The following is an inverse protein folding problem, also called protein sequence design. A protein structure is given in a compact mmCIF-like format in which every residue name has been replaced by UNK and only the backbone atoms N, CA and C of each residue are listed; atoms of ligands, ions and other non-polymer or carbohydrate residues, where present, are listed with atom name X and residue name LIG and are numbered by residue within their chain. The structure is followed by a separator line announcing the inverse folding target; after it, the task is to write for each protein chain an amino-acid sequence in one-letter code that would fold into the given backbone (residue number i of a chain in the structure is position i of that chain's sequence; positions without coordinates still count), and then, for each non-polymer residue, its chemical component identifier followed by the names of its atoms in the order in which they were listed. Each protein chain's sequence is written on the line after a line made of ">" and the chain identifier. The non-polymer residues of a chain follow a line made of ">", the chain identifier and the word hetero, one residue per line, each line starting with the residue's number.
data_IF_006110604898
#
_entry.id   IF_006110604898
#
_cell.length_a   1.000
_cell.length_b   1.000
_cell.length_c   1.000
_cell.angle_alpha   90.00
_cell.angle_beta   90.00
_cell.angle_gamma   90.00
#
_symmetry.space_group_name_H-M   'P 1'
#
loop_
_entity.id
_entity.type
_entity.pdbx_description
1 polymer ?
#
# COMPACT_ATOMS: atom_id res chain seq x y z
N UNK A 1 -31.20 6.46 -5.04
CA UNK A 1 -30.48 6.85 -5.91
C UNK A 1 -28.83 6.67 -5.59
N UNK A 2 -27.97 5.55 -5.53
CA UNK A 2 -26.88 5.53 -5.49
C UNK A 2 -26.34 6.20 -6.98
N UNK A 3 -25.60 7.28 -7.62
CA UNK A 3 -25.48 7.86 -8.53
C UNK A 3 -24.20 7.33 -8.94
N UNK A 4 -24.12 6.56 -10.20
CA UNK A 4 -22.92 5.54 -10.56
C UNK A 4 -21.89 6.77 -10.30
N UNK A 5 -20.97 5.95 -9.62
CA UNK A 5 -19.27 6.59 -9.30
C UNK A 5 -18.49 6.02 -11.16
N UNK A 6 -18.42 7.63 -11.65
CA UNK A 6 -17.55 7.23 -13.50
C UNK A 6 -16.04 6.43 -12.33
N UNK A 7 -15.87 5.27 -13.45
CA UNK A 7 -14.51 4.43 -12.69
C UNK A 7 -12.90 5.71 -13.14
N UNK A 8 -12.26 5.35 -12.50
CA UNK A 8 -11.05 6.13 -12.91
C UNK A 8 -10.51 5.63 -13.92
N UNK A 9 -9.43 6.21 -14.64
CA UNK A 9 -8.90 5.61 -16.32
C UNK A 9 -7.43 5.12 -15.43
N UNK A 10 -7.17 3.61 -15.70
CA UNK A 10 -6.43 2.85 -15.23
C UNK A 10 -5.48 2.83 -16.43
N UNK A 11 -4.31 2.96 -16.01
CA UNK A 11 -3.15 3.35 -17.21
C UNK A 11 -1.58 2.34 -16.43
N UNK A 12 -0.81 2.74 -16.57
CA UNK A 12 0.86 2.20 -15.96
C UNK A 12 0.53 3.10 -15.07
N UNK A 13 1.40 2.36 -14.20
CA UNK A 13 2.32 3.43 -13.00
C UNK A 13 2.51 4.45 -13.54
N UNK A 14 2.33 5.58 -12.34
CA UNK A 14 2.38 6.96 -11.86
C UNK A 14 4.39 7.05 -11.85
N UNK A 15 4.62 6.35 -12.83
CA UNK A 15 6.39 5.84 -12.48
C UNK A 15 7.42 6.88 -13.78
N UNK A 16 8.64 6.89 -12.90
CA UNK A 16 9.84 7.10 -14.18
C UNK A 16 10.07 5.74 -14.71
N UNK A 17 10.58 5.93 -16.26
CA UNK A 17 10.76 5.14 -16.88
C UNK A 17 12.13 3.98 -15.69
N UNK A 18 12.46 4.67 -15.34
CA UNK A 18 13.62 4.32 -14.37
C UNK A 18 13.04 3.82 -12.81
N UNK A 19 12.09 4.25 -12.37
CA UNK A 19 11.36 3.53 -11.08
C UNK A 19 10.12 2.80 -11.37
N UNK A 20 9.73 2.38 -12.77
CA UNK A 20 9.09 1.30 -13.20
C UNK A 20 9.70 0.08 -13.23
N UNK A 21 11.03 0.43 -14.40
CA UNK A 21 11.92 -0.76 -14.00
C UNK A 21 12.55 -1.25 -12.84
N UNK A 22 12.74 -0.67 -11.52
CA UNK A 22 13.24 -1.58 -10.63
C UNK A 22 12.20 -1.86 -10.04
N UNK A 23 10.44 -1.07 -10.15
CA UNK A 23 9.48 -1.74 -9.26
C UNK A 23 9.17 -3.48 -9.99
N UNK A 24 9.33 -3.29 -11.55
CA UNK A 24 9.07 -4.56 -12.17
C UNK A 24 10.02 -5.26 -10.98
N UNK A 25 11.11 -5.08 -11.68
CA UNK A 25 12.24 -6.26 -11.14
C UNK A 25 12.09 -6.76 -9.42
N UNK A 26 11.77 -5.97 -8.84
CA UNK A 26 11.62 -5.64 -7.56
C UNK A 26 10.43 -6.59 -7.01
N UNK A 27 8.99 -6.50 -7.86
CA UNK A 27 8.16 -7.35 -7.75
C UNK A 27 8.59 -8.90 -7.90
N UNK A 28 9.72 -9.29 -9.13
CA UNK A 28 9.82 -10.20 -9.63
C UNK A 28 11.22 -10.73 -8.45
N UNK A 29 11.19 -10.16 -7.14
CA UNK A 29 12.61 -10.80 -6.64
C UNK A 29 11.94 -11.62 -5.70
N UNK A 30 10.94 -12.60 -5.99
CA UNK A 30 10.69 -13.93 -5.05
C UNK A 30 9.42 -14.27 -4.23
N UNK A 31 9.49 -12.84 -3.88
CA UNK A 31 8.13 -12.62 -2.78
C UNK A 31 6.49 -12.99 -3.31
N UNK A 32 6.26 -14.05 -2.43
CA UNK A 32 5.25 -14.75 -3.09
C UNK A 32 3.69 -14.25 -2.37
N UNK A 33 3.42 -13.34 -1.45
CA UNK A 33 2.62 -12.71 -1.03
C UNK A 33 2.54 -11.04 -1.02
N UNK A 34 1.93 -10.11 -1.81
CA UNK A 34 1.53 -8.99 -1.69
C UNK A 34 0.74 -7.96 -1.63
N UNK A 35 1.32 -6.97 -0.16
CA UNK A 35 0.21 -6.12 -0.22
C UNK A 35 0.74 -4.53 -0.34
N UNK A 36 -0.53 -3.74 -1.00
CA UNK A 36 -0.90 -2.52 -1.26
C UNK A 36 -1.21 -1.39 -0.85
N UNK A 37 -0.91 -0.42 -0.75
CA UNK A 37 -1.63 0.59 -0.40
C UNK A 37 -1.51 1.98 -1.21
N UNK A 38 -2.84 1.66 -2.15
CA UNK A 38 -2.65 2.72 -3.36
C UNK A 38 -2.91 1.98 -4.42
N UNK A 39 -4.18 1.85 -4.66
CA UNK A 39 -4.60 1.15 -6.20
C UNK A 39 -3.85 1.73 -7.48
N UNK A 40 -3.45 1.12 -8.42
CA UNK A 40 -3.39 1.54 -9.79
C UNK A 40 -2.91 0.87 -10.63
N UNK A 41 -2.09 1.61 -11.50
CA UNK A 41 -1.23 0.63 -12.08
C UNK A 41 -0.25 -0.35 -11.83
N UNK A 42 -0.09 -0.27 -10.34
CA UNK A 42 1.39 -1.20 -9.64
C UNK A 42 -0.08 -1.83 -9.71
N UNK A 43 -1.41 -2.30 -8.85
CA UNK A 43 -1.72 -3.28 -8.93
C UNK A 43 -1.80 -4.01 -10.31
N UNK A 44 -1.86 -3.62 -11.44
CA UNK A 44 -2.04 -4.34 -12.59
C UNK A 44 -0.65 -4.77 -12.85
N UNK A 45 0.28 -4.37 -13.07
CA UNK A 45 1.77 -4.88 -12.89
C UNK A 45 1.79 -6.32 -11.72
N UNK A 46 1.53 -5.98 -10.42
CA UNK A 46 1.77 -6.66 -8.86
C UNK A 46 0.70 -7.89 -9.91
N UNK A 47 -0.69 -7.90 -10.57
CA UNK A 47 -1.14 -9.31 -11.00
C UNK A 47 -0.91 -10.06 -11.70
N UNK A 48 0.25 -8.99 -12.61
CA UNK A 48 1.05 -10.25 -13.82
C UNK A 48 2.21 -11.02 -13.42
N UNK A 49 2.34 -10.37 -12.12
CA UNK A 49 3.83 -11.35 -11.78
C UNK A 49 3.30 -12.20 -11.24
N UNK A 50 1.95 -13.00 -11.04
CA UNK A 50 0.88 -13.86 -10.24
C UNK A 50 1.84 -14.22 -8.90
N UNK A 51 1.64 -13.09 -8.01
CA UNK A 51 1.65 -13.66 -6.72
C UNK A 51 0.62 -14.18 -6.15
N UNK A 52 0.72 -15.57 -5.07
CA UNK A 52 -0.04 -16.44 -4.43
C UNK A 52 -1.42 -15.58 -4.12
N UNK A 53 -0.75 -14.59 -3.20
CA UNK A 53 -2.00 -13.71 -2.55
C UNK A 53 -1.65 -12.37 -2.85
N UNK A 54 -2.84 -11.60 -3.79
CA UNK A 54 -2.64 -10.09 -3.44
C UNK A 54 -3.92 -9.16 -2.52
N UNK A 55 -3.52 -7.97 -1.93
CA UNK A 55 -4.33 -7.58 -1.12
C UNK A 55 -4.42 -6.22 -1.30
N UNK A 56 -4.98 -5.25 -1.91
CA UNK A 56 -4.87 -4.02 -2.24
C UNK A 56 -6.27 -3.04 -1.71
N UNK A 57 -5.84 -2.08 -1.20
CA UNK A 57 -6.53 -0.84 -0.54
C UNK A 57 -6.38 -0.02 -1.21
N UNK A 58 -7.47 0.99 -1.21
CA UNK A 58 -7.47 2.06 -1.63
C UNK A 58 -9.22 2.98 -1.49
N UNK A 59 -8.47 4.61 -0.85
CA UNK A 59 -9.70 5.35 -0.18
C UNK A 59 -10.72 5.83 -1.33
N UNK A 60 -10.48 5.99 -2.68
CA UNK A 60 -10.99 6.40 -3.54
C UNK A 60 -12.00 4.82 -4.37
N UNK A 61 -13.33 5.31 -3.77
CA UNK A 61 -14.11 4.16 -4.32
C UNK A 61 -13.77 3.88 -6.28
N UNK A 62 -13.66 5.03 -6.80
CA UNK A 62 -13.37 4.96 -8.18
C UNK A 62 -12.09 3.75 -8.73
N UNK A 63 -11.26 4.55 -7.95
CA UNK A 63 -10.14 2.69 -8.30
C UNK A 63 -10.32 1.68 -7.99
N UNK A 64 -11.20 1.10 -6.50
CA UNK A 64 -11.13 0.39 -6.58
C UNK A 64 -12.17 -0.85 -7.12
N UNK A 65 -13.69 0.07 -7.95
CA UNK A 65 -14.59 -0.27 -9.06
C UNK A 65 -13.52 -0.51 -10.09
N UNK A 66 -12.65 0.46 -10.44
CA UNK A 66 -12.42 0.35 -11.73
C UNK A 66 -11.19 -0.77 -11.86
N UNK A 67 -10.29 -1.44 -10.74
CA UNK A 67 -9.19 -2.49 -10.66
C UNK A 67 -10.28 -3.73 -10.35
N UNK A 68 -11.40 -3.62 -9.53
CA UNK A 68 -12.47 -4.92 -9.72
C UNK A 68 -12.73 -5.39 -10.96
N UNK A 69 -13.10 -4.40 -12.10
CA UNK A 69 -13.52 -4.14 -13.46
C UNK A 69 -13.08 -4.75 -14.46
N UNK A 70 -11.62 -4.53 -14.20
CA UNK A 70 -10.75 -4.81 -14.90
C UNK A 70 -10.36 -6.31 -15.48
N UNK A 71 -10.10 -6.86 -16.70
CA UNK A 71 -10.28 -7.62 -17.17
C UNK A 71 -8.72 -8.61 -16.70
N UNK A 72 -7.53 -8.28 -16.50
CA UNK A 72 -6.50 -9.21 -15.86
C UNK A 72 -6.64 -8.96 -14.59
N UNK A 73 -7.31 -8.40 -13.62
CA UNK A 73 -7.73 -8.64 -12.30
C UNK A 73 -9.03 -9.57 -11.89
N UNK A 74 -10.16 -9.38 -12.67
CA UNK A 74 -10.96 -9.93 -12.30
C UNK A 74 -11.13 -11.27 -12.03
N UNK A 75 -10.37 -11.99 -12.70
CA UNK A 75 -10.52 -14.10 -13.15
C UNK A 75 -9.72 -14.01 -11.22
N UNK A 76 -8.60 -13.07 -10.98
CA UNK A 76 -7.78 -13.19 -9.76
C UNK A 76 -8.91 -13.09 -8.67
N UNK A 77 -9.77 -12.22 -8.81
CA UNK A 77 -10.60 -11.89 -7.43
C UNK A 77 -11.79 -13.01 -7.80
N UNK A 78 -12.37 -13.79 -8.64
CA UNK A 78 -12.81 -14.67 -8.51
C UNK A 78 -12.49 -15.61 -7.97
N UNK A 79 -11.15 -16.06 -8.35
CA UNK A 79 -10.50 -17.36 -7.94
C UNK A 79 -9.82 -17.05 -6.36
N UNK A 80 -10.14 -15.59 -5.64
CA UNK A 80 -10.28 -15.87 -4.46
C UNK A 80 -8.68 -15.29 -4.10
N UNK A 81 -8.02 -15.09 -5.30
CA UNK A 81 -6.16 -15.01 -5.08
C UNK A 81 -6.15 -13.26 -4.91
N UNK A 82 -6.64 -12.48 -5.46
CA UNK A 82 -6.41 -11.05 -5.38
C UNK A 82 -7.86 -10.29 -4.42
N UNK A 83 -7.63 -9.89 -3.69
CA UNK A 83 -9.04 -8.65 -2.88
C UNK A 83 -8.45 -7.44 -2.89
N UNK A 84 -9.32 -6.46 -3.79
CA UNK A 84 -9.14 -5.27 -4.15
C UNK A 84 -10.26 -4.20 -2.93
N UNK A 85 -9.73 -3.78 -2.09
CA UNK A 85 -10.70 -2.99 -0.86
C UNK A 85 -10.70 -1.72 -0.85
N UNK A 86 -11.85 -1.34 -0.45
CA UNK A 86 -11.96 0.12 0.03
C UNK A 86 -12.19 0.32 1.04
N UNK A 87 -10.94 1.36 1.64
CA UNK A 87 -10.61 1.27 3.10
C UNK A 87 -11.37 3.00 3.13
N UNK A 88 -12.72 2.38 3.30
CA UNK A 88 -13.56 3.95 3.61
C UNK A 88 -12.85 4.86 4.53
N UNK A 89 -12.71 6.44 4.32
CA UNK A 89 -11.93 7.73 5.06
C UNK A 89 -13.02 8.33 4.84
N UNK A 90 -14.16 8.48 4.43
CA UNK A 90 -15.24 9.04 3.83
C UNK A 90 -15.10 9.97 2.66
N UNK A 91 -15.59 11.37 2.19
CA UNK A 91 -15.27 11.79 1.36
C UNK A 91 -14.07 11.76 0.79
N UNK A 92 -13.24 11.55 -0.21
CA UNK A 92 -12.18 11.90 -0.96
C UNK A 92 -12.35 13.04 -2.15
N UNK A 93 -11.05 13.95 -2.22
CA UNK A 93 -10.89 14.40 -3.51
C UNK A 93 -9.72 13.92 -4.51
N UNK A 94 -8.65 14.47 -4.88
CA UNK A 94 -8.17 14.52 -5.65
C UNK A 94 -6.80 13.23 -4.99
N UNK A 95 -6.26 12.25 -5.82
CA UNK A 95 -5.52 10.77 -5.51
C UNK A 95 -6.32 10.71 -3.75
N UNK A 96 -7.11 9.88 -3.64
CA UNK A 96 -8.27 9.38 -2.51
C UNK A 96 -7.92 10.76 -0.98
N UNK A 97 -7.08 11.65 -1.12
CA UNK A 97 -6.95 12.58 -0.15
C UNK A 97 -8.38 12.91 0.43
N UNK A 98 -8.58 12.81 1.50
CA UNK A 98 -9.75 13.23 2.70
C UNK A 98 -10.10 14.34 2.38
N UNK A 99 -11.19 14.78 2.28
CA UNK A 99 -11.76 16.11 2.00
C UNK A 99 -12.34 16.82 3.56
N UNK A 100 -11.15 17.36 4.30
CA UNK A 100 -11.27 17.66 5.72
C UNK A 100 -11.45 16.61 6.69
N UNK A 101 -11.72 17.31 7.89
CA UNK A 101 -11.41 15.89 9.05
C UNK A 101 -12.74 15.75 9.32
N UNK A 102 -14.17 15.92 9.03
CA UNK A 102 -14.84 15.27 9.57
C UNK A 102 -14.90 14.07 9.48
N UNK A 103 -14.54 13.18 8.61
CA UNK A 103 -14.91 11.80 8.86
C UNK A 103 -13.73 10.87 9.11
N UNK A 104 -12.87 12.05 10.15
CA UNK A 104 -11.16 11.41 11.07
C UNK A 104 -11.74 10.23 11.49
N UNK A 105 -13.14 9.85 12.38
CA UNK A 105 -13.29 8.36 13.05
C UNK A 105 -13.43 7.52 11.84
N UNK A 106 -13.05 7.29 10.45
CA UNK A 106 -13.36 6.32 9.51
C UNK A 106 -11.96 6.42 9.35
N UNK A 107 -11.15 7.18 9.27
CA UNK A 107 -9.58 6.83 8.60
C UNK A 107 -9.20 5.56 8.69
N UNK A 108 -9.01 5.45 10.45
CA UNK A 108 -8.49 4.27 10.53
C UNK A 108 -8.79 2.73 9.68
N UNK A 109 -9.77 2.69 8.99
CA UNK A 109 -10.15 1.48 8.07
C UNK A 109 -9.56 1.46 7.17
N UNK A 110 -8.79 2.80 6.07
CA UNK A 110 -7.79 2.48 5.57
C UNK A 110 -7.03 1.45 5.54
N UNK A 111 -6.04 1.34 6.85
CA UNK A 111 -4.93 0.51 7.59
C UNK A 111 -5.80 -0.97 7.88
N UNK A 112 -7.36 -0.94 8.60
CA UNK A 112 -8.08 -1.47 9.03
C UNK A 112 -7.97 -3.08 8.07
N UNK A 113 -8.67 -2.40 6.88
CA UNK A 113 -9.00 -3.40 5.71
C UNK A 113 -8.27 -3.95 4.90
N UNK A 114 -6.78 -3.72 4.75
CA UNK A 114 -6.53 -5.48 4.20
C UNK A 114 -6.20 -6.16 5.34
N UNK A 115 -5.47 -5.37 6.97
CA UNK A 115 -5.09 -6.65 7.48
C UNK A 115 -6.09 -7.60 7.78
N UNK A 116 -7.27 -6.89 8.11
CA UNK A 116 -8.19 -7.77 8.82
C UNK A 116 -8.76 -9.16 7.06
N UNK A 117 -8.08 -8.68 5.99
CA UNK A 117 -8.64 -9.54 4.58
C UNK A 117 -7.44 -10.59 5.27
N UNK A 118 -6.04 -10.04 5.38
CA UNK A 118 -4.73 -11.02 5.53
C UNK A 118 -4.91 -11.63 7.10
N UNK A 119 -5.41 -12.04 8.05
CA UNK A 119 -6.09 -12.13 9.12
C UNK A 119 -7.12 -13.19 9.04
N UNK A 120 -8.04 -13.13 8.36
CA UNK A 120 -8.84 -13.68 7.91
C UNK A 120 -8.18 -15.31 6.77
N UNK A 121 -7.21 -14.68 5.74
CA UNK A 121 -6.09 -15.62 5.56
C UNK A 121 -5.45 -16.09 6.33
N UNK A 122 -4.66 -16.24 7.16
CA UNK A 122 -3.99 -16.57 7.77
C UNK A 122 -2.95 -16.70 7.63
N UNK A 123 -2.76 -15.26 6.68
CA UNK A 123 -1.12 -15.14 5.94
C UNK A 123 -1.15 -13.51 6.52
N UNK A 124 0.45 -13.49 6.08
CA UNK A 124 0.63 -11.99 5.84
C UNK A 124 1.54 -11.34 4.94
N UNK A 125 1.95 -10.93 4.62
CA UNK A 125 2.59 -10.27 3.17
C UNK A 125 4.31 -10.33 3.34
N UNK A 126 4.78 -10.69 1.79
CA UNK A 126 6.51 -10.89 1.92
C UNK A 126 7.00 -9.10 1.47
N UNK A 127 6.13 -8.89 0.51
CA UNK A 127 6.39 -7.32 -0.29
C UNK A 127 4.68 -6.79 0.30
N UNK A 128 5.26 -5.54 1.01
CA UNK A 128 4.13 -4.03 1.05
C UNK A 128 4.68 -3.25 -0.05
N UNK A 129 3.73 -2.73 -0.75
CA UNK A 129 4.21 -1.58 -0.93
C UNK A 129 2.57 -0.58 -0.88
N UNK A 130 3.53 0.88 -0.64
CA UNK A 130 3.01 2.11 -0.28
C UNK A 130 3.14 3.28 -0.85
N UNK A 131 1.76 3.40 -1.92
CA UNK A 131 1.77 5.07 -2.28
C UNK A 131 0.40 5.40 -2.51
N UNK A 132 -0.50 5.14 -1.42
CA UNK A 132 -1.66 5.53 -1.23
C UNK A 132 -1.43 7.19 -0.06
N UNK A 133 -1.99 6.72 1.01
CA UNK A 133 -2.53 7.63 1.87
C UNK A 133 -2.40 7.09 3.33
N UNK A 134 -1.75 8.00 3.92
CA UNK A 134 -1.52 7.27 5.49
C UNK A 134 -0.06 6.59 5.32
N UNK A 135 0.95 6.97 4.40
CA UNK A 135 2.12 6.37 4.37
C UNK A 135 2.80 5.66 5.21
N UNK A 136 3.29 6.70 6.46
CA UNK A 136 4.12 5.98 6.95
C UNK A 136 3.10 5.30 8.63
N UNK A 137 2.31 5.69 8.68
CA UNK A 137 1.09 4.38 9.21
C UNK A 137 1.38 3.39 8.62
N UNK A 138 0.89 3.37 7.34
CA UNK A 138 0.77 2.21 5.89
C UNK A 138 2.16 1.28 5.59
N UNK A 139 3.42 1.92 6.18
CA UNK A 139 4.82 0.97 6.35
C UNK A 139 4.76 0.88 7.58
N UNK A 140 4.89 1.26 8.71
CA UNK A 140 5.12 0.79 9.98
C UNK A 140 4.06 -0.10 10.33
N UNK A 141 2.83 -0.33 9.93
CA UNK A 141 1.59 -1.53 10.21
C UNK A 141 2.45 -2.76 9.62
N UNK A 142 2.88 -2.77 8.73
CA UNK A 142 3.93 -3.49 8.04
C UNK A 142 4.54 -5.08 8.93
N UNK A 143 5.30 -3.72 10.13
CA UNK A 143 5.73 -4.41 11.17
C UNK A 143 5.16 -4.74 12.14
N UNK A 144 3.88 -4.35 12.58
CA UNK A 144 2.84 -4.32 13.69
C UNK A 144 2.32 -5.50 13.75
N UNK A 145 1.88 -6.34 12.27
CA UNK A 145 1.09 -7.48 12.18
C UNK A 145 2.06 -8.90 12.13
N UNK A 146 3.30 -8.71 12.11
CA UNK A 146 4.15 -10.01 12.33
C UNK A 146 5.04 -10.08 13.08
N UNK A 147 4.85 -11.13 13.65
CA UNK A 147 6.09 -11.83 14.48
C UNK A 147 7.46 -11.70 14.42
N UNK A 148 8.10 -11.79 12.91
CA UNK A 148 9.01 -12.00 12.70
C UNK A 148 9.11 -11.51 11.31
N UNK A 149 9.67 -10.68 11.06
CA UNK A 149 10.44 -9.65 10.08
C UNK A 149 11.66 -9.89 8.79
N UNK A 150 11.74 -11.25 8.83
CA UNK A 150 12.50 -11.88 7.92
C UNK A 150 12.34 -12.39 6.89
N UNK A 151 12.51 -11.66 5.32
CA UNK A 151 11.94 -11.48 4.37
C UNK A 151 11.03 -10.78 3.85
N UNK A 152 10.74 -9.43 5.31
CA UNK A 152 9.79 -8.86 4.81
C UNK A 152 10.38 -7.66 3.66
N UNK A 153 9.75 -7.00 2.68
CA UNK A 153 10.14 -6.12 2.00
C UNK A 153 9.37 -4.70 2.12
N UNK A 154 9.55 -3.46 1.86
CA UNK A 154 8.74 -2.51 2.02
C UNK A 154 8.97 -1.47 0.73
N UNK A 155 8.28 -1.80 -0.08
CA UNK A 155 8.53 -0.32 -1.33
C UNK A 155 7.98 0.86 -0.98
N UNK A 156 7.97 2.25 -0.87
CA UNK A 156 7.47 3.06 -1.06
C UNK A 156 7.89 4.19 -1.92
N UNK A 157 6.79 4.44 -2.30
CA UNK A 157 7.14 6.12 -3.54
C UNK A 157 6.89 7.34 -3.40
N UNK A 158 7.52 7.75 -3.77
CA UNK A 158 7.65 9.74 -4.09
C UNK A 158 8.49 9.96 -2.19
N UNK A 159 9.23 9.14 -2.04
CA UNK A 159 10.41 9.43 -0.95
C UNK A 159 11.49 10.31 -1.51
N UNK A 160 10.47 11.50 -1.81
CA UNK A 160 11.58 13.07 -2.39
C UNK A 160 11.98 13.62 -1.61
N UNK A 161 13.34 14.01 -1.53
CA UNK A 161 13.71 15.14 -0.25
C UNK A 161 13.14 15.87 0.00
N UNK A 162 12.39 16.76 -0.68
CA UNK A 162 11.01 17.87 -0.09
C UNK A 162 9.88 17.39 0.72
N UNK A 163 9.60 15.74 1.00
CA UNK A 163 8.61 15.09 1.62
C UNK A 163 9.24 14.34 2.80
N UNK A 164 10.66 14.77 2.85
CA UNK A 164 11.34 14.04 3.71
C UNK A 164 11.31 14.20 5.33
N UNK A 165 10.32 15.52 5.11
CA UNK A 165 9.76 15.80 6.92
C UNK A 165 8.71 15.18 6.70
N UNK A 166 7.80 14.70 6.06
CA UNK A 166 6.45 13.51 5.83
C UNK A 166 6.83 12.31 6.39
N UNK A 167 7.68 11.65 5.09
CA UNK A 167 7.73 10.37 5.56
C UNK A 167 9.23 9.72 5.74
N UNK A 168 10.15 10.83 5.95
CA UNK A 168 11.46 10.77 6.72
C UNK A 168 11.55 9.34 8.35
N UNK A 169 10.10 9.69 8.88
CA UNK A 169 9.70 8.79 9.90
C UNK A 169 9.79 6.68 9.76
N UNK A 170 9.26 6.50 8.42
CA UNK A 170 9.27 5.59 8.03
C UNK A 170 10.67 5.07 8.14
N UNK A 171 11.97 5.82 7.99
CA UNK A 171 13.42 5.35 8.16
C UNK A 171 13.95 4.99 9.47
N UNK A 172 12.85 5.87 10.38
CA UNK A 172 13.29 5.53 12.03
C UNK A 172 13.24 3.58 12.05
N UNK A 173 12.23 3.10 11.43
CA UNK A 173 12.08 1.17 11.74
C UNK A 173 12.56 0.55 10.57
N UNK A 174 12.87 0.90 9.38
CA UNK A 174 13.54 0.78 8.10
C UNK A 174 14.53 1.38 7.26
N UNK A 175 15.23 0.52 6.63
CA UNK A 175 16.32 1.12 5.76
C UNK A 175 16.62 0.56 4.59
N UNK A 176 16.95 1.68 4.11
CA UNK A 176 17.01 1.48 2.64
C UNK A 176 18.15 0.62 2.27
N UNK A 177 17.76 -0.54 1.25
CA UNK A 177 18.00 -1.94 0.29
C UNK A 177 18.50 -1.43 -1.22
N UNK A 178 17.49 -0.74 -1.68
CA UNK A 178 17.71 -0.12 -3.01
C UNK A 178 17.10 1.09 -3.35
N UNK A 179 17.42 1.81 -4.17
CA UNK A 179 16.44 3.00 -4.71
C UNK A 179 16.56 3.45 -5.90
N UNK A 180 15.68 3.81 -6.51
CA UNK A 180 15.09 3.95 -7.93
C UNK A 180 14.78 5.96 -7.62
N UNK A 181 15.58 6.88 -8.11
CA UNK A 181 14.84 7.92 -8.48
C UNK A 181 13.97 7.92 -6.47
N UNK A 182 12.62 8.45 -6.77
CA UNK A 182 11.90 8.30 -5.33
C UNK A 182 11.39 7.13 -4.87
N UNK A 183 11.57 6.08 -5.54
CA UNK A 183 10.73 4.76 -5.20
C UNK A 183 11.69 3.73 -4.63
N UNK A 184 11.66 3.67 -3.15
CA UNK A 184 12.59 2.72 -2.39
C UNK A 184 12.00 1.21 -1.86
N UNK A 185 13.65 0.47 -1.90
CA UNK A 185 13.29 -0.70 -1.63
C UNK A 185 13.64 -0.51 -0.04
N UNK A 186 13.35 -1.19 0.52
CA UNK A 186 13.70 -0.61 2.28
C UNK A 186 13.21 -2.25 2.93
N UNK A 187 13.94 -2.46 4.00
CA UNK A 187 14.15 -3.96 4.92
C UNK A 187 13.84 -3.10 6.40
N UNK A 188 13.52 -3.94 7.14
CA UNK A 188 13.69 -3.46 8.41
C UNK A 188 14.66 -3.25 8.98
N UNK A 189 14.96 -2.36 9.96
CA UNK A 189 16.71 -2.27 10.90
C UNK A 189 16.56 -3.22 11.40
N UNK A 190 18.00 -3.57 11.52
CA UNK A 190 18.39 -4.66 12.83
C UNK A 190 18.08 -3.91 13.98
N UNK A 191 17.68 -4.62 14.52
CA UNK A 191 17.68 -4.38 16.23
C UNK A 191 16.40 -3.07 16.73
N UNK A 192 15.87 -2.82 15.46
CA UNK A 192 14.10 -2.11 15.84
C UNK A 192 13.07 -3.09 16.02
N UNK A 193 12.22 -3.09 17.50
CA UNK A 193 11.42 -3.62 17.76
C UNK A 193 10.09 -3.29 17.37
N UNK A 194 9.26 -3.68 18.27
CA UNK A 194 7.85 -3.61 18.01
C UNK A 194 7.40 -2.48 19.08
N UNK A 195 7.78 -2.10 19.78
CA UNK A 195 7.59 -0.78 20.41
C UNK A 195 7.90 0.35 19.64
N UNK A 196 9.14 0.03 18.99
CA UNK A 196 9.14 1.46 18.07
C UNK A 196 8.96 1.90 17.25
N UNK A 197 8.34 0.30 16.17
CA UNK A 197 7.24 0.64 15.16
C UNK A 197 5.97 1.05 15.80
N UNK A 198 5.52 0.72 16.81
CA UNK A 198 4.06 1.45 17.43
C UNK A 198 4.12 2.16 17.66
N UNK A 199 5.13 3.09 18.61
CA UNK A 199 5.52 4.51 18.79
C UNK A 199 5.21 5.48 17.19
N UNK A 200 6.00 5.43 16.58
CA UNK A 200 6.05 5.98 15.37
C UNK A 200 4.86 5.58 14.75
N UNK A 201 4.58 4.61 14.51
CA UNK A 201 2.46 4.28 13.83
C UNK A 201 1.72 5.10 14.42
N UNK A 202 1.80 5.48 15.90
CA UNK A 202 0.80 6.17 16.62
C UNK A 202 0.47 7.17 16.40
N UNK A 203 2.00 8.15 16.48
CA UNK A 203 2.31 9.62 16.08
C UNK A 203 2.16 9.68 14.97
N UNK A 204 1.47 8.88 13.47
CA UNK A 204 0.98 9.68 12.28
C UNK A 204 0.05 8.74 12.38
N UNK A 205 -0.50 7.84 12.49
CA UNK A 205 -1.56 7.36 12.45
C UNK A 205 -3.02 7.95 11.75
N UNK A 206 -2.80 9.28 12.16
CA UNK A 206 -4.24 10.19 11.66
C UNK A 206 -3.80 11.26 10.64
N UNK A 207 -2.62 10.86 10.30
CA UNK A 207 -2.02 11.66 9.32
C UNK A 207 -1.37 10.91 7.94
N UNK A 208 -2.30 11.60 6.83
CA UNK A 208 -3.24 11.41 5.69
C UNK A 208 -1.95 11.44 4.65
N UNK A 209 -0.67 12.39 4.99
CA UNK A 209 0.13 12.40 3.75
C UNK A 209 0.86 10.66 3.88
#
# INVERSE_FOLDING_TARGET
>A
MEQAIAPARLGPPHMSPVELEAFRAWLRGGARRYAEFGMGGSTLEAARVGFQTVVAVDSDRRWVESIRAHEEIAPGIAAGRIAALHGDIGPTGNWGAPEGTGAVKLWPQYLRAPWAEWQRRRQVPDLVFVDGRFRVASALSALLVREDWRGLRLMVHDMLPERMGNYGPILDCFEAEAQAESLWLLRPRAGVSHMDAMVTFLSRLMDPT
#
